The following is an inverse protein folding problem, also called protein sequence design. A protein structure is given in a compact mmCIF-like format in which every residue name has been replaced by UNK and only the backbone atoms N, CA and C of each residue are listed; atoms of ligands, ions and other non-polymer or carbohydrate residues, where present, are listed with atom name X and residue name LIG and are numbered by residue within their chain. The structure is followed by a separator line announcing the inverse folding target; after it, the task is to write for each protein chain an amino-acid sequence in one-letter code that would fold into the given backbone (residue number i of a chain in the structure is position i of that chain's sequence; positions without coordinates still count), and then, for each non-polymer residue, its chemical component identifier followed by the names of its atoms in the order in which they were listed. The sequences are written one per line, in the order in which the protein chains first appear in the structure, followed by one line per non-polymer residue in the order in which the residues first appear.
data_IF_258384684064
#
_entry.id   IF_258384684064
#
_cell.length_a   1.000
_cell.length_b   1.000
_cell.length_c   1.000
_cell.angle_alpha   90.00
_cell.angle_beta   90.00
_cell.angle_gamma   90.00
#
_symmetry.space_group_name_H-M   'P 1'
#
loop_
_entity.id
_entity.type
_entity.pdbx_description
1 polymer ?
#
# COMPACT_ATOMS: atom_id res chain seq x y z
N UNK A 1 -11.30 17.22 8.93
CA UNK A 1 -10.58 17.60 7.67
C UNK A 1 -10.26 15.95 7.57
N UNK A 2 -10.57 15.34 6.36
CA UNK A 2 -10.32 13.63 6.77
C UNK A 2 -8.99 13.32 6.02
N UNK A 3 -8.11 13.41 7.01
CA UNK A 3 -6.71 12.73 6.89
C UNK A 3 -6.30 11.29 6.77
N UNK A 4 -7.45 10.34 6.97
CA UNK A 4 -8.02 9.54 7.13
C UNK A 4 -7.63 8.49 5.28
N UNK A 5 -6.99 9.37 4.64
CA UNK A 5 -6.79 8.83 3.13
C UNK A 5 -5.84 8.22 2.81
N UNK A 6 -5.37 7.32 2.13
CA UNK A 6 -3.98 6.77 1.76
C UNK A 6 -3.13 7.12 0.89
N UNK A 7 -2.29 7.50 1.03
CA UNK A 7 -1.28 8.56 0.47
C UNK A 7 -1.13 8.17 -1.63
N UNK A 8 -0.91 8.93 -2.00
CA UNK A 8 -0.39 8.52 -3.39
C UNK A 8 0.90 7.56 -3.26
N UNK A 9 0.31 6.59 -4.34
CA UNK A 9 1.49 6.16 -4.54
C UNK A 9 1.92 5.44 -6.16
N UNK A 10 3.21 5.70 -6.10
CA UNK A 10 4.03 5.35 -7.57
C UNK A 10 3.82 4.42 -8.34
N UNK A 11 3.11 4.33 -9.51
CA UNK A 11 2.60 3.30 -10.39
C UNK A 11 3.51 1.80 -10.55
N UNK A 12 5.19 2.22 -10.72
CA UNK A 12 6.11 1.30 -10.41
C UNK A 12 6.17 0.49 -9.09
N UNK A 13 5.68 0.82 -7.58
CA UNK A 13 5.16 -0.04 -7.16
C UNK A 13 4.55 -0.35 -6.76
N UNK A 14 3.31 -0.20 -7.27
CA UNK A 14 2.15 -0.89 -6.84
C UNK A 14 2.54 -1.94 -8.35
N UNK A 15 2.78 -2.33 -9.69
CA UNK A 15 3.39 -3.26 -10.44
C UNK A 15 4.06 -4.08 -9.30
N UNK A 16 5.58 -3.95 -9.32
CA UNK A 16 6.79 -4.15 -8.39
C UNK A 16 6.26 -5.46 -7.01
N UNK A 17 5.16 -4.65 -6.48
CA UNK A 17 4.32 -5.54 -5.36
C UNK A 17 3.51 -6.51 -6.18
N UNK A 18 2.67 -6.19 -6.87
CA UNK A 18 1.75 -7.44 -7.88
C UNK A 18 2.89 -8.37 -8.65
N UNK A 19 3.42 -8.19 -9.05
CA UNK A 19 4.51 -8.92 -9.26
C UNK A 19 5.33 -10.00 -8.27
N UNK A 20 5.79 -9.63 -7.37
CA UNK A 20 6.94 -10.27 -6.59
C UNK A 20 5.42 -11.67 -5.44
N UNK A 21 4.19 -11.49 -5.90
CA UNK A 21 2.88 -12.20 -5.42
C UNK A 21 2.66 -14.02 -6.06
N UNK A 22 3.30 -14.73 -5.45
CA UNK A 22 2.71 -16.09 -5.61
C UNK A 22 1.36 -15.98 -6.66
N UNK A 23 1.41 -17.04 -7.88
CA UNK A 23 -0.25 -17.14 -8.50
C UNK A 23 -1.47 -17.08 -7.21
N UNK A 24 -1.17 -17.65 -6.46
CA UNK A 24 -2.27 -17.93 -5.20
C UNK A 24 -2.53 -16.82 -3.95
N UNK A 25 -1.50 -16.10 -4.12
CA UNK A 25 -1.60 -14.81 -3.64
C UNK A 25 -2.37 -13.49 -4.76
N UNK A 26 -1.90 -13.91 -5.66
CA UNK A 26 -2.21 -13.11 -6.54
C UNK A 26 -3.87 -12.97 -6.89
N UNK A 27 -4.29 -14.57 -6.70
CA UNK A 27 -5.94 -14.49 -7.16
C UNK A 27 -6.38 -14.11 -6.01
N UNK A 28 -6.09 -13.75 -5.02
CA UNK A 28 -6.39 -12.88 -3.77
C UNK A 28 -6.71 -11.16 -3.59
N UNK A 29 -6.08 -10.95 -4.47
CA UNK A 29 -5.75 -9.58 -4.34
C UNK A 29 -7.07 -8.44 -4.50
N UNK A 30 -7.82 -8.88 -5.60
CA UNK A 30 -8.76 -8.15 -5.34
C UNK A 30 -10.59 -8.09 -4.23
N UNK A 31 -9.75 -9.35 -3.51
CA UNK A 31 -10.67 -9.35 -1.85
C UNK A 31 -10.08 -8.80 -1.27
N UNK A 32 -8.50 -8.58 -1.37
CA UNK A 32 -7.94 -7.72 -0.34
C UNK A 32 -7.99 -6.62 -0.22
N UNK A 33 -8.10 -6.14 -1.52
CA UNK A 33 -7.88 -4.32 -1.39
C UNK A 33 -9.34 -4.14 -1.44
N UNK A 34 -10.38 -5.08 -1.27
CA UNK A 34 -11.61 -4.65 -1.01
C UNK A 34 -11.82 -4.60 0.39
N UNK A 35 -11.34 -5.80 1.57
CA UNK A 35 -10.93 -5.62 2.43
C UNK A 35 -10.24 -4.43 3.68
N UNK A 36 -9.27 -4.23 3.09
CA UNK A 36 -8.25 -3.33 3.80
C UNK A 36 -9.07 -2.06 3.47
N UNK A 37 -9.69 -2.09 2.07
CA UNK A 37 -10.31 -0.17 2.03
C UNK A 37 -11.50 0.18 2.47
N UNK A 38 -11.84 -1.42 3.35
CA UNK A 38 -13.20 -1.24 4.78
C UNK A 38 -12.53 -0.70 5.87
N UNK A 39 -11.26 -1.13 5.83
CA UNK A 39 -10.59 -0.71 7.29
C UNK A 39 -9.98 0.79 7.74
N UNK A 40 -10.50 1.56 9.03
CA UNK A 40 -9.80 2.68 9.49
C UNK A 40 -8.27 2.95 9.06
N UNK A 41 -7.82 3.99 8.47
CA UNK A 41 -6.70 4.22 8.44
C UNK A 41 -6.00 5.43 9.08
N UNK A 42 -5.00 5.34 9.85
CA UNK A 42 -4.67 6.40 10.99
C UNK A 42 -2.94 7.13 10.21
N UNK A 43 -3.08 8.72 9.97
CA UNK A 43 -2.27 9.52 9.34
C UNK A 43 -1.38 9.85 10.43
N UNK A 44 -0.49 9.59 10.51
CA UNK A 44 0.85 10.20 11.51
C UNK A 44 1.71 11.07 10.82
N UNK A 45 1.62 12.32 10.27
CA UNK A 45 2.73 13.06 9.83
C UNK A 45 2.65 12.48 7.74
N UNK A 46 3.84 11.64 7.44
CA UNK A 46 4.05 11.21 6.50
C UNK A 46 3.85 9.81 6.46
N UNK A 47 2.99 9.40 7.54
CA UNK A 47 3.07 7.60 7.81
C UNK A 47 1.55 7.54 8.05
N UNK A 48 1.18 6.21 7.28
CA UNK A 48 -0.25 5.77 7.38
C UNK A 48 0.02 4.67 7.87
N UNK A 49 -1.20 4.29 8.73
CA UNK A 49 -0.96 2.62 9.18
C UNK A 49 -2.59 2.43 9.19
N UNK A 50 -2.86 0.84 8.99
CA UNK A 50 -3.92 0.52 8.66
C UNK A 50 -3.15 -0.86 9.59
N UNK A 51 -4.67 -0.90 10.56
CA UNK A 51 -4.72 -2.85 11.39
C UNK A 51 -5.36 -3.78 10.25
N UNK A 52 -4.41 -4.27 9.84
CA UNK A 52 -5.08 -5.71 8.69
C UNK A 52 -5.89 -7.10 9.54
N UNK A 53 -5.79 -7.21 11.14
CA UNK A 53 -5.89 -8.15 11.76
C UNK A 53 -5.52 -7.41 13.26
N UNK A 54 -5.69 -8.18 14.49
CA UNK A 54 -5.53 -7.22 15.76
C UNK A 54 -4.27 -7.54 15.91
N UNK A 55 -3.01 -8.33 15.39
CA UNK A 55 -1.75 -8.61 15.68
C UNK A 55 -1.34 -8.05 14.54
N UNK A 56 -1.82 -7.84 13.18
CA UNK A 56 -1.03 -6.95 11.91
C UNK A 56 -0.94 -5.69 11.14
N UNK A 57 -0.27 -5.30 11.69
CA UNK A 57 0.23 -3.58 11.40
C UNK A 57 0.67 -3.68 10.05
N UNK A 58 -0.18 -2.81 9.14
CA UNK A 58 0.36 -2.20 7.58
C UNK A 58 0.67 -0.57 7.84
N UNK A 59 1.64 -0.41 7.19
CA UNK A 59 2.39 0.83 7.24
C UNK A 59 3.04 1.64 5.96
N UNK A 60 2.51 2.76 5.22
CA UNK A 60 2.54 3.35 4.22
C UNK A 60 3.51 4.61 4.61
N UNK A 61 4.93 4.53 4.11
CA UNK A 61 5.72 6.04 4.62
C UNK A 61 5.70 6.62 3.04
N UNK A 62 5.76 7.80 3.45
CA UNK A 62 4.85 8.39 2.12
C UNK A 62 5.93 10.60 2.10
N UNK A 63 7.40 9.82 2.60
CA UNK A 63 7.80 11.23 2.24
C UNK A 63 7.70 11.89 1.47
N UNK A 64 7.54 13.65 1.73
CA UNK A 64 6.98 14.40 0.67
C UNK A 64 5.58 13.82 -0.06
N UNK A 65 4.42 13.14 0.78
CA UNK A 65 3.77 13.08 0.24
C UNK A 65 3.30 11.96 -0.54
N UNK A 66 4.26 11.45 -1.12
CA UNK A 66 4.14 9.69 -1.87
C UNK A 66 4.74 8.62 -2.24
N UNK A 67 4.60 7.63 -1.78
CA UNK A 67 4.88 6.32 -1.83
C UNK A 67 5.77 6.08 -3.10
N UNK A 68 7.08 6.03 -3.24
CA UNK A 68 8.15 6.18 -4.04
C UNK A 68 8.51 4.31 -4.29
N UNK A 69 8.83 3.79 -2.89
CA UNK A 69 9.54 2.72 -3.19
C UNK A 69 8.51 1.61 -2.51
N UNK A 70 8.90 0.46 -2.89
CA UNK A 70 8.15 -0.58 -2.05
C UNK A 70 8.33 -0.71 -1.10
N UNK A 71 9.50 -1.27 -0.28
CA UNK A 71 10.46 -0.74 0.83
C UNK A 71 9.24 -0.10 1.96
N UNK A 72 9.09 1.41 1.49
CA UNK A 72 8.61 2.65 2.12
C UNK A 72 6.74 1.75 2.74
N UNK A 73 6.60 0.69 1.72
CA UNK A 73 5.55 -0.07 2.19
C UNK A 73 5.76 -0.86 3.00
N UNK A 74 5.50 -1.21 4.58
CA UNK A 74 6.25 -2.34 5.65
C UNK A 74 4.77 -3.16 6.24
N UNK A 75 4.53 -4.16 6.29
CA UNK A 75 4.10 -5.31 7.10
C UNK A 75 4.23 -5.92 7.95
N UNK A 76 3.75 -6.31 9.03
CA UNK A 76 4.13 -6.98 10.07
C UNK A 76 3.60 -8.38 10.19
N UNK A 77 3.02 -8.92 8.65
CA UNK A 77 2.32 -10.30 8.67
C UNK A 77 3.37 -11.46 8.48
N UNK A 78 3.34 -12.29 8.63
CA UNK A 78 4.34 -13.49 8.54
C UNK A 78 4.96 -13.68 7.30
N UNK A 79 4.20 -13.37 6.02
CA UNK A 79 3.89 -13.64 4.55
C UNK A 79 4.61 -12.17 4.17
N UNK A 80 5.71 -11.44 4.61
CA UNK A 80 5.82 -10.09 4.21
C UNK A 80 7.64 -10.75 4.00
N UNK A 81 7.99 -9.71 2.82
CA UNK A 81 7.47 -8.75 2.20
C UNK A 81 6.55 -9.27 0.82
N UNK A 82 6.57 -10.63 0.94
CA UNK A 82 5.78 -10.68 -0.58
C UNK A 82 4.35 -10.79 -0.03
N UNK A 83 3.44 -10.55 0.93
CA UNK A 83 2.40 -10.22 1.40
C UNK A 83 1.57 -9.74 0.31
N UNK A 84 -0.06 -10.40 0.12
CA UNK A 84 -1.03 -9.39 -0.02
C UNK A 84 -1.78 -8.34 0.25
N UNK A 85 -1.35 -8.30 1.37
CA UNK A 85 -1.34 -6.58 2.04
C UNK A 85 -0.81 -5.27 1.55
N UNK A 86 0.41 -5.70 1.38
CA UNK A 86 1.51 -4.63 0.77
C UNK A 86 0.67 -4.06 -0.47
N UNK A 87 0.58 -5.24 -1.75
CA UNK A 87 0.29 -4.97 -2.86
C UNK A 87 -1.51 -4.55 -2.91
N UNK A 88 -2.58 -4.73 -1.81
CA UNK A 88 -3.85 -4.51 -1.80
C UNK A 88 -3.56 -3.03 -1.34
N UNK A 89 -3.26 -2.45 -0.48
CA UNK A 89 -2.64 -1.09 -0.05
C UNK A 89 -2.64 -0.03 -0.89
N UNK A 90 -1.26 -0.96 -2.20
CA UNK A 90 -0.87 0.07 -3.25
C UNK A 90 -1.90 0.32 -4.42
N UNK A 91 -2.83 -0.80 -4.65
CA UNK A 91 -3.79 -0.91 -5.57
C UNK A 91 -5.05 -0.20 -5.07
N UNK A 92 -5.36 0.10 -3.89
CA UNK A 92 -6.20 1.47 -3.24
C UNK A 92 -6.11 2.09 -2.91
N UNK A 93 -4.61 2.44 -3.12
CA UNK A 93 -4.25 3.64 -3.18
C UNK A 93 -4.16 4.79 -4.16
N UNK A 94 -4.87 6.17 -4.32
CA UNK A 94 -4.85 6.78 -5.38
C UNK A 94 -3.09 6.65 -6.08
N UNK A 95 -3.54 6.48 -7.63
CA UNK A 95 -2.37 6.82 -8.36
C UNK A 95 -1.32 7.83 -7.70
N UNK A 96 -0.10 7.76 -8.13
CA UNK A 96 0.63 9.25 -8.23
C UNK A 96 0.74 9.86 -9.43
N UNK A 97 0.77 10.91 -9.64
CA UNK A 97 1.03 11.32 -11.05
C UNK A 97 2.68 11.08 -11.57
N UNK A 98 2.68 10.61 -12.60
CA UNK A 98 4.45 10.58 -12.96
C UNK A 98 5.13 11.89 -12.81
N UNK A 99 6.02 12.01 -12.41
CA UNK A 99 7.14 13.28 -12.72
C UNK A 99 6.53 13.91 -14.05
N UNK A 100 6.66 15.12 -14.30
CA UNK A 100 6.19 15.89 -15.98
C UNK A 100 7.23 15.29 -16.35
N UNK A 101 7.49 14.77 -17.45
CA UNK A 101 8.13 14.37 -18.64
C UNK A 101 8.94 15.66 -19.13
N UNK A 102 9.95 15.91 -18.58
CA UNK A 102 11.17 16.77 -18.96
C UNK A 102 11.67 16.11 -20.46
N UNK A 103 11.04 16.42 -21.48
CA UNK A 103 11.52 16.45 -23.20
C UNK A 103 12.43 17.02 -22.86
#
# INVERSE_FOLDING_TARGET
MNDDRLPPVAPEVTATLVENLSPRLRKRLDAAVTKLGARPTHRDGDTVTIQVDDETELRLHAPGGVVATAEAITCGCLLAPACVHRAAAACAAPTADPPPDLA
#
